data_IF_834089559539
#
_entry.id   IF_834089559539
#
_cell.length_a   1.000
_cell.length_b   1.000
_cell.length_c   1.000
_cell.angle_alpha   90.00
_cell.angle_beta   90.00
_cell.angle_gamma   90.00
#
_symmetry.space_group_name_H-M   'P 1'
#
loop_
_entity.id
_entity.type
_entity.pdbx_description
1 polymer ?
#
# COMPACT_ATOMS: atom_id res chain seq x y z
N UNK A 1 15.73 14.79 -11.94
CA UNK A 1 14.99 14.12 -11.29
C UNK A 1 14.28 14.60 -10.35
N UNK A 2 13.19 14.54 -10.05
CA UNK A 2 12.23 14.87 -9.12
C UNK A 2 12.92 14.66 -7.94
N UNK A 3 13.16 15.75 -7.33
CA UNK A 3 13.11 15.66 -5.72
C UNK A 3 12.59 15.01 -4.93
N UNK A 4 12.90 14.32 -4.00
CA UNK A 4 11.82 13.54 -3.10
C UNK A 4 10.89 14.54 -2.30
N UNK A 5 9.70 14.62 -2.23
CA UNK A 5 9.03 15.91 -1.34
C UNK A 5 9.16 15.09 0.03
N UNK A 6 9.44 16.02 0.84
CA UNK A 6 9.27 15.30 2.29
C UNK A 6 8.01 15.23 2.67
N UNK A 7 7.58 14.14 3.04
CA UNK A 7 6.05 13.97 3.98
C UNK A 7 6.16 14.35 5.27
N UNK A 8 4.41 14.43 5.91
CA UNK A 8 4.28 14.66 6.72
C UNK A 8 3.04 13.47 7.86
N UNK A 9 2.89 13.71 8.93
CA UNK A 9 1.62 12.82 9.48
C UNK A 9 0.74 13.85 10.37
N UNK A 10 -0.14 14.04 9.92
CA UNK A 10 -1.19 14.45 11.01
C UNK A 10 -2.19 13.71 11.56
N UNK A 11 -2.56 14.03 12.93
CA UNK A 11 -3.62 13.89 13.27
C UNK A 11 -5.04 14.33 13.17
N UNK A 12 -6.03 13.98 12.64
CA UNK A 12 -7.15 14.46 12.34
C UNK A 12 -8.49 14.31 13.57
N UNK A 13 -8.96 15.53 13.86
CA UNK A 13 -9.84 15.46 15.45
C UNK A 13 -11.13 15.94 14.73
N UNK A 14 -12.45 15.53 15.23
CA UNK A 14 -13.81 15.41 14.73
C UNK A 14 -13.86 15.04 12.86
N UNK A 15 -13.56 13.83 12.67
CA UNK A 15 -13.55 13.39 11.61
C UNK A 15 -14.53 12.16 11.59
N UNK A 16 -14.85 11.15 13.04
CA UNK A 16 -15.83 10.04 12.98
C UNK A 16 -16.93 11.24 13.14
N UNK A 17 -18.06 10.25 12.44
CA UNK A 17 -19.43 10.45 12.15
C UNK A 17 -19.71 12.15 11.61
N UNK A 18 -18.74 12.81 11.74
CA UNK A 18 -18.97 14.40 11.28
C UNK A 18 -19.24 14.86 9.49
N UNK A 19 -20.39 15.01 9.54
CA UNK A 19 -20.69 15.80 8.01
C UNK A 19 -20.71 17.05 7.77
N UNK A 20 -19.75 17.80 8.71
CA UNK A 20 -19.50 19.03 8.12
C UNK A 20 -17.68 19.49 8.11
N UNK A 21 -17.17 19.37 7.03
CA UNK A 21 -15.78 19.03 6.93
C UNK A 21 -14.85 20.40 7.67
N UNK A 22 -15.71 21.32 7.92
CA UNK A 22 -15.35 22.64 8.93
C UNK A 22 -15.17 22.66 9.97
N UNK A 23 -15.52 21.47 10.65
CA UNK A 23 -15.40 21.13 12.07
C UNK A 23 -14.15 20.11 12.22
N UNK A 24 -13.43 19.56 11.36
CA UNK A 24 -12.10 18.49 11.42
C UNK A 24 -11.11 19.93 11.37
N UNK A 25 -10.59 19.52 12.44
CA UNK A 25 -9.41 20.33 12.76
C UNK A 25 -8.12 19.60 12.48
N UNK A 26 -6.58 19.85 12.08
CA UNK A 26 -6.02 19.00 12.12
C UNK A 26 -4.39 19.66 12.71
N UNK A 27 -3.70 18.59 13.31
CA UNK A 27 -2.36 18.91 13.75
C UNK A 27 -1.62 18.40 13.22
N UNK A 28 -0.02 18.67 13.10
CA UNK A 28 0.99 17.92 12.34
C UNK A 28 1.52 17.04 13.74
N UNK A 29 1.81 16.65 13.62
CA UNK A 29 1.82 15.03 14.29
C UNK A 29 3.88 14.91 13.90
N UNK A 30 4.22 14.71 12.90
CA UNK A 30 5.57 14.55 12.43
C UNK A 30 6.08 15.11 10.98
N UNK A 31 7.35 15.48 10.48
CA UNK A 31 7.19 16.05 9.18
C UNK A 31 8.92 15.36 9.03
N UNK A 32 9.41 16.12 7.79
CA UNK A 32 10.44 15.63 7.15
C UNK A 32 10.98 14.30 6.73
N UNK A 33 9.87 13.18 7.15
CA UNK A 33 9.84 12.21 6.30
C UNK A 33 9.81 11.91 5.21
N UNK A 34 10.67 10.77 4.45
CA UNK A 34 11.34 10.32 3.01
C UNK A 34 9.89 9.84 2.48
N UNK A 35 9.49 10.31 1.79
CA UNK A 35 7.99 9.99 0.98
C UNK A 35 7.37 8.77 1.77
N UNK A 36 6.60 8.92 2.77
CA UNK A 36 5.83 8.23 3.83
C UNK A 36 4.61 7.63 3.34
N UNK A 37 4.74 6.19 2.94
CA UNK A 37 3.60 5.72 1.94
C UNK A 37 2.83 4.51 3.01
N UNK A 38 3.16 4.15 4.40
CA UNK A 38 2.43 3.49 4.74
C UNK A 38 2.41 4.07 6.63
N UNK A 39 1.53 3.67 7.45
CA UNK A 39 1.19 3.91 8.68
C UNK A 39 0.47 3.28 9.82
N UNK A 40 0.90 2.87 10.74
CA UNK A 40 0.17 2.13 11.82
C UNK A 40 -0.03 2.36 13.24
N UNK A 41 -0.46 2.47 13.39
CA UNK A 41 -0.61 2.49 14.96
C UNK A 41 -0.24 1.48 15.92
N UNK A 42 0.98 0.85 16.61
CA UNK A 42 1.07 -0.22 17.49
C UNK A 42 1.14 0.25 18.91
N UNK A 43 0.66 -0.71 19.85
CA UNK A 43 1.06 -0.44 21.77
C UNK A 43 1.15 1.03 21.95
N UNK A 44 0.81 1.93 21.24
CA UNK A 44 0.74 3.60 21.61
C UNK A 44 1.68 4.13 20.82
N UNK A 45 2.09 3.89 19.74
CA UNK A 45 3.84 4.22 19.01
C UNK A 45 3.36 4.39 17.36
N UNK A 46 3.37 5.11 16.91
CA UNK A 46 3.26 5.13 15.88
C UNK A 46 4.52 4.99 14.89
N UNK A 47 4.35 3.98 13.45
CA UNK A 47 5.16 3.57 12.98
C UNK A 47 4.87 3.76 11.54
N UNK A 48 5.83 4.57 10.74
CA UNK A 48 6.02 4.85 9.50
C UNK A 48 7.17 4.22 8.22
N UNK A 49 6.59 3.47 7.38
CA UNK A 49 7.09 3.01 6.22
C UNK A 49 7.51 4.37 5.27
N UNK A 50 8.87 4.73 5.21
CA UNK A 50 9.61 5.35 4.28
C UNK A 50 10.03 4.87 3.13
N UNK A 51 11.03 5.48 1.64
CA UNK A 51 11.15 5.05 0.24
C UNK A 51 12.86 3.29 1.32
N UNK A 52 12.99 4.29 2.24
CA UNK A 52 14.74 3.56 3.04
C UNK A 52 14.00 2.46 4.16
N UNK A 53 13.33 2.67 4.88
CA UNK A 53 12.95 2.03 5.86
C UNK A 53 11.65 2.11 6.97
N UNK A 54 11.72 1.83 8.05
CA UNK A 54 11.11 1.83 8.64
C UNK A 54 11.16 2.71 10.17
N UNK A 55 10.62 3.74 10.62
CA UNK A 55 10.73 4.97 11.21
C UNK A 55 9.48 4.62 12.20
N UNK A 56 10.05 4.76 13.64
CA UNK A 56 9.25 4.82 14.71
C UNK A 56 9.03 6.72 15.36
N UNK A 57 7.81 6.99 15.37
CA UNK A 57 7.39 8.25 16.19
C UNK A 57 7.10 8.49 17.16
N UNK A 58 8.29 9.46 17.97
CA UNK A 58 8.21 8.54 19.65
C UNK A 58 7.71 10.23 19.81
N UNK A 59 6.52 10.28 20.93
CA UNK A 59 6.13 11.40 21.57
C UNK A 59 6.86 11.06 23.14
N UNK A 60 7.78 11.73 24.08
CA UNK A 60 7.84 11.87 24.65
C UNK A 60 7.14 12.69 26.14
N UNK A 61 6.82 13.95 25.84
CA UNK A 61 5.99 14.56 26.16
C UNK A 61 4.18 14.08 26.67
N UNK A 62 3.90 13.28 25.91
CA UNK A 62 2.57 13.33 25.69
C UNK A 62 1.77 14.34 24.65
N UNK A 63 2.33 15.18 23.87
CA UNK A 63 1.74 16.50 23.16
C UNK A 63 1.44 15.94 21.99
N UNK A 64 1.23 14.68 21.79
CA UNK A 64 1.16 14.08 20.42
C UNK A 64 1.98 14.57 19.31
N UNK A 65 3.05 15.09 19.45
CA UNK A 65 3.91 15.45 18.25
C UNK A 65 5.15 14.83 18.75
N UNK A 66 6.13 14.38 17.43
CA UNK A 66 6.98 13.72 17.38
C UNK A 66 7.95 14.40 17.81
N UNK A 67 8.92 14.02 18.98
CA UNK A 67 10.31 14.66 19.28
C UNK A 67 11.29 14.18 18.89
N UNK A 68 11.11 12.37 18.76
CA UNK A 68 12.79 11.40 18.05
C UNK A 68 11.86 10.74 17.05
N UNK A 69 12.30 10.56 16.49
CA UNK A 69 12.78 9.86 14.92
C UNK A 69 13.87 8.90 15.30
N UNK A 70 12.77 7.89 15.41
CA UNK A 70 13.86 6.43 15.52
C UNK A 70 13.34 5.43 14.34
N UNK A 71 14.82 5.76 13.71
CA UNK A 71 14.90 4.24 12.59
C UNK A 71 14.85 2.80 13.07
N UNK A 72 14.18 2.07 12.70
CA UNK A 72 14.09 0.44 13.55
C UNK A 72 15.02 -0.10 12.31
N UNK A 73 14.33 -0.53 11.08
CA UNK A 73 14.75 -0.97 9.81
C UNK A 73 15.37 -0.35 8.81
N UNK A 74 15.92 -0.57 8.18
CA UNK A 74 16.42 -0.37 6.47
C UNK A 74 16.29 -1.36 5.34
N UNK A 75 16.03 -0.92 4.59
CA UNK A 75 16.24 -1.99 3.40
C UNK A 75 16.73 -1.14 1.86
N UNK A 76 16.78 -1.36 1.41
CA UNK A 76 17.27 -1.03 -0.31
C UNK A 76 16.83 -0.44 -0.97
N UNK A 77 17.36 0.71 -1.29
CA UNK A 77 17.09 2.14 -1.94
C UNK A 77 17.71 2.71 -2.90
N UNK A 78 17.83 2.82 -3.96
CA UNK A 78 18.27 3.54 -5.09
C UNK A 78 18.62 4.77 -5.83
N UNK A 79 17.46 5.44 -4.89
CA UNK A 79 17.26 7.09 -5.41
C UNK A 79 16.54 7.28 -6.59
N UNK A 80 15.25 6.59 -6.73
CA UNK A 80 14.46 6.47 -7.87
C UNK A 80 13.09 6.76 -7.24
N UNK A 81 12.82 7.80 -8.27
CA UNK A 81 11.24 8.48 -7.86
C UNK A 81 10.08 7.86 -7.49
N UNK A 82 10.11 6.88 -8.03
CA UNK A 82 9.44 5.45 -7.86
C UNK A 82 9.63 4.30 -7.10
N UNK A 83 10.76 4.03 -6.24
CA UNK A 83 11.04 3.39 -5.50
C UNK A 83 10.49 3.47 -3.88
N UNK A 84 8.88 3.22 -4.04
CA UNK A 84 8.34 3.51 -2.70
C UNK A 84 8.59 1.80 -1.78
N UNK A 85 7.94 2.63 -0.72
CA UNK A 85 7.67 1.10 0.28
C UNK A 85 6.17 1.26 0.72
N UNK A 86 5.12 0.40 0.40
CA UNK A 86 3.81 0.24 0.63
C UNK A 86 3.31 -0.15 1.35
N UNK A 87 2.25 0.24 2.08
CA UNK A 87 1.59 -0.54 3.22
C UNK A 87 2.34 -0.49 4.54
N UNK A 88 1.69 -0.53 5.31
CA UNK A 88 2.46 -0.94 6.98
C UNK A 88 1.43 -1.86 7.65
N UNK A 89 1.49 -3.08 7.96
CA UNK A 89 0.58 -3.64 8.60
C UNK A 89 1.14 -4.37 9.58
N UNK A 90 1.07 -4.51 10.43
CA UNK A 90 1.39 -4.83 12.05
C UNK A 90 0.83 -6.67 12.30
N UNK A 91 1.49 -7.37 12.46
CA UNK A 91 1.13 -8.89 12.79
C UNK A 91 1.93 -9.46 13.98
N UNK A 92 1.28 -9.88 15.17
CA UNK A 92 2.30 -11.31 15.84
C UNK A 92 3.96 -10.99 16.30
N UNK A 93 4.17 -9.82 16.12
CA UNK A 93 5.42 -9.07 16.36
C UNK A 93 6.17 -8.65 15.12
N UNK A 94 5.64 -8.78 14.14
CA UNK A 94 6.43 -8.15 13.39
C UNK A 94 5.77 -7.21 11.89
N UNK A 95 6.09 -6.27 11.62
CA UNK A 95 6.02 -5.43 10.09
C UNK A 95 5.85 -6.13 9.03
N UNK A 96 5.04 -5.56 8.13
CA UNK A 96 4.80 -6.01 6.39
C UNK A 96 4.68 -5.06 5.79
N UNK A 97 6.01 -4.48 4.85
CA UNK A 97 5.86 -3.34 3.90
C UNK A 97 5.72 -4.59 2.23
N UNK A 98 5.88 -3.68 1.53
CA UNK A 98 6.08 -4.17 0.01
C UNK A 98 6.20 -3.03 -0.55
N UNK A 99 8.09 -3.11 -1.22
CA UNK A 99 8.55 -2.21 -2.09
C UNK A 99 8.39 -2.14 -3.46
N UNK A 100 8.33 -1.19 -3.72
CA UNK A 100 7.83 -0.85 -5.65
C UNK A 100 9.45 -1.21 -5.93
N UNK A 101 9.80 -0.94 -7.25
CA UNK A 101 10.95 -1.22 -8.08
C UNK A 101 10.82 0.28 -8.78
N UNK A 102 12.22 0.68 -9.39
CA UNK A 102 12.77 1.52 -10.26
C UNK A 102 11.68 2.05 -11.44
N UNK A 103 11.36 3.01 -11.87
CA UNK A 103 10.86 3.60 -13.48
C UNK A 103 11.81 3.94 -13.85
N UNK A 104 11.58 3.98 -15.36
CA UNK A 104 11.53 5.27 -15.90
C UNK A 104 11.01 6.59 -16.32
N UNK A 105 10.69 7.37 -16.32
CA UNK A 105 9.81 8.60 -16.79
C UNK A 105 8.64 7.66 -17.88
N UNK A 106 7.57 7.85 -17.89
CA UNK A 106 6.80 7.02 -18.52
C UNK A 106 5.84 5.58 -18.09
N UNK A 107 6.68 5.34 -16.92
CA UNK A 107 6.42 4.33 -16.47
C UNK A 107 6.85 2.45 -16.47
N UNK A 108 7.80 2.57 -17.34
CA UNK A 108 8.39 1.37 -17.94
C UNK A 108 9.39 0.79 -16.71
N UNK A 109 9.51 -0.28 -16.34
CA UNK A 109 10.54 -0.96 -15.85
C UNK A 109 11.49 -0.37 -15.95
N UNK A 110 12.65 -0.07 -14.83
CA UNK A 110 14.23 0.63 -15.23
C UNK A 110 15.01 -0.54 -15.10
N UNK A 111 15.78 -0.41 -16.51
CA UNK A 111 16.69 -1.71 -16.79
C UNK A 111 18.18 -1.19 -17.00
N UNK A 112 19.01 -1.55 -15.96
CA UNK A 112 18.88 -2.40 -14.89
C UNK A 112 18.74 -1.49 -13.77
N UNK A 113 17.73 -2.18 -12.89
CA UNK A 113 17.65 -1.76 -11.40
C UNK A 113 18.72 -0.90 -10.96
N UNK A 114 18.35 0.22 -9.74
CA UNK A 114 19.87 0.85 -9.22
C UNK A 114 20.17 -0.21 -7.97
N UNK A 115 19.25 -0.79 -7.60
CA UNK A 115 19.61 -1.84 -6.46
C UNK A 115 18.85 -2.90 -6.52
N UNK A 116 19.24 -3.81 -5.82
CA UNK A 116 18.38 -5.47 -6.37
C UNK A 116 17.30 -5.50 -5.07
N UNK A 117 16.97 -6.75 -5.35
CA UNK A 117 15.64 -6.89 -4.28
C UNK A 117 14.51 -5.79 -4.26
N UNK A 118 14.20 -4.95 -4.66
CA UNK A 118 13.09 -4.50 -4.60
C UNK A 118 11.87 -5.21 -5.83
N UNK A 119 10.52 -4.84 -5.23
CA UNK A 119 9.43 -5.55 -5.75
C UNK A 119 9.20 -6.74 -5.11
N UNK A 120 9.47 -6.71 -3.92
CA UNK A 120 9.59 -7.54 -2.78
C UNK A 120 8.70 -7.13 -1.47
N UNK A 121 7.94 -8.39 -1.11
CA UNK A 121 7.23 -7.89 0.51
C UNK A 121 8.26 -8.20 1.62
N UNK A 122 8.48 -7.53 2.61
CA UNK A 122 9.38 -7.65 3.54
C UNK A 122 8.65 -7.88 5.17
N UNK A 123 9.25 -8.53 5.72
CA UNK A 123 8.69 -9.10 7.34
C UNK A 123 10.00 -8.30 8.07
N UNK A 124 9.29 -7.69 8.65
CA UNK A 124 10.24 -6.81 10.19
C UNK A 124 10.15 -7.56 11.20
N UNK A 125 11.10 -7.96 12.10
CA UNK A 125 10.60 -7.93 13.52
C UNK A 125 10.75 -6.84 14.17
N UNK A 126 9.77 -6.66 15.02
CA UNK A 126 9.61 -4.96 15.81
C UNK A 126 10.37 -5.27 16.92
N UNK A 127 11.35 -6.46 17.65
CA UNK A 127 12.17 -6.23 18.49
C UNK A 127 13.48 -5.64 18.06
N UNK A 128 14.34 -6.71 16.68
CA UNK A 128 15.39 -6.65 16.24
C UNK A 128 15.53 -5.99 15.90
N UNK A 129 14.63 -5.22 14.91
CA UNK A 129 14.64 -4.36 13.10
C UNK A 129 15.29 -5.58 12.05
N UNK A 130 15.35 -7.05 12.79
CA UNK A 130 15.64 -7.53 11.46
C UNK A 130 14.48 -7.55 10.17
N UNK A 131 14.95 -7.65 8.90
CA UNK A 131 14.79 -7.78 8.03
C UNK A 131 14.53 -9.11 7.33
N UNK A 132 13.30 -9.70 6.98
CA UNK A 132 13.72 -10.71 5.72
C UNK A 132 12.65 -10.58 4.53
N UNK A 133 13.21 -11.39 3.18
CA UNK A 133 11.92 -11.83 2.35
C UNK A 133 10.85 -12.56 2.47
N UNK A 134 9.59 -12.06 2.52
CA UNK A 134 8.70 -12.76 1.68
C UNK A 134 8.34 -13.41 0.85
N UNK A 135 8.28 -12.28 -0.29
CA UNK A 135 7.27 -12.40 -1.43
C UNK A 135 8.40 -11.47 -2.54
N UNK A 136 8.65 -11.98 -3.63
CA UNK A 136 8.90 -11.08 -4.86
C UNK A 136 8.40 -11.21 -5.98
N UNK A 137 9.03 -10.79 -6.93
CA UNK A 137 8.28 -10.43 -8.81
C UNK A 137 7.24 -9.64 -8.27
N UNK A 138 7.19 -8.42 -7.72
CA UNK A 138 5.99 -7.57 -7.43
C UNK A 138 6.80 -6.11 -8.12
N UNK A 139 5.87 -5.47 -9.16
CA UNK A 139 6.07 -4.17 -9.72
C UNK A 139 5.60 -3.31 -8.86
N UNK A 140 4.54 -2.88 -8.32
CA UNK A 140 3.99 -1.34 -7.67
C UNK A 140 3.02 -1.85 -6.72
N UNK A 141 3.38 -2.86 -5.64
CA UNK A 141 2.54 -3.30 -5.19
C UNK A 141 2.04 -2.33 -4.26
N UNK A 142 0.55 -1.83 -4.29
CA UNK A 142 0.43 -0.75 -3.50
C UNK A 142 -0.16 -0.71 -2.06
N UNK A 143 -0.12 -1.19 -1.14
CA UNK A 143 -0.53 -1.80 0.22
C UNK A 143 -0.36 -2.79 0.19
N UNK A 144 -0.86 -3.43 1.17
CA UNK A 144 -1.27 -5.09 2.21
C UNK A 144 -2.39 -4.68 2.60
N UNK A 145 -2.84 -5.98 3.11
CA UNK A 145 -4.19 -5.98 3.89
C UNK A 145 -4.35 -7.67 4.27
N UNK A 146 -5.30 -7.64 5.53
CA UNK A 146 -5.81 -8.79 6.03
C UNK A 146 -6.86 -9.90 4.95
N UNK A 147 -6.56 -10.45 5.16
CA UNK A 147 -7.86 -11.76 3.94
C UNK A 147 -8.76 -12.44 5.14
N UNK A 148 -9.59 -13.31 4.46
CA UNK A 148 -10.66 -13.97 5.25
C UNK A 148 -10.40 -14.80 6.23
N UNK A 149 -9.42 -14.92 6.05
CA UNK A 149 -8.44 -16.37 7.10
C UNK A 149 -7.43 -15.51 7.77
N UNK A 150 -7.20 -14.11 7.79
CA UNK A 150 -5.95 -13.65 8.58
C UNK A 150 -4.56 -13.76 7.93
N UNK A 151 -4.71 -14.35 6.16
CA UNK A 151 -3.23 -13.79 5.85
C UNK A 151 -3.56 -12.39 5.00
N UNK A 152 -2.05 -12.27 4.72
CA UNK A 152 -1.95 -10.68 4.12
C UNK A 152 -2.02 -11.01 2.67
N UNK A 153 -3.12 -10.13 2.10
CA UNK A 153 -2.64 -9.74 0.87
C UNK A 153 -2.55 -8.60 0.46
N UNK A 154 -1.76 -8.29 -0.84
CA UNK A 154 -1.67 -7.58 -1.70
C UNK A 154 -2.27 -6.83 -2.98
N UNK A 155 -2.52 -5.89 -3.95
CA UNK A 155 -3.09 -5.63 -4.76
C UNK A 155 -1.34 -4.99 -5.27
N UNK A 156 -1.38 -5.53 -6.72
CA UNK A 156 -0.34 -5.39 -7.62
C UNK A 156 -0.62 -4.30 -9.15
N UNK A 157 0.21 -3.67 -9.25
CA UNK A 157 -0.40 -3.00 -10.60
C UNK A 157 0.68 -3.57 -11.53
N UNK A 158 0.06 -3.31 -12.54
CA UNK A 158 0.67 -3.92 -14.23
C UNK A 158 1.74 -3.45 -14.54
N UNK A 159 2.42 -4.28 -15.24
CA UNK A 159 3.84 -3.80 -16.24
C UNK A 159 4.39 -4.51 -17.16
N UNK A 160 5.75 -4.37 -17.60
CA UNK A 160 6.35 -5.07 -18.65
C UNK A 160 5.92 -6.89 -19.09
N UNK A 161 6.13 -7.36 -17.89
CA UNK A 161 5.74 -8.55 -17.71
C UNK A 161 4.31 -9.05 -17.78
N UNK A 162 3.80 -8.50 -16.89
CA UNK A 162 1.99 -8.73 -16.92
C UNK A 162 1.61 -7.31 -17.08
N UNK A 163 0.54 -7.41 -17.94
CA UNK A 163 0.30 -5.97 -18.52
C UNK A 163 -1.12 -6.13 -17.69
N UNK A 164 -1.75 -6.63 -16.85
CA UNK A 164 -3.18 -6.54 -15.91
C UNK A 164 -2.40 -6.44 -14.08
N UNK A 165 -3.46 -5.54 -13.56
CA UNK A 165 -3.19 -5.82 -12.07
C UNK A 165 -3.69 -6.54 -11.63
N UNK A 166 -3.59 -7.29 -10.26
CA UNK A 166 -3.77 -8.46 -9.67
C UNK A 166 -3.86 -8.35 -8.19
N UNK A 167 -4.92 -9.52 -8.07
CA UNK A 167 -4.73 -9.40 -6.48
C UNK A 167 -4.06 -10.46 -5.77
N UNK A 168 -2.84 -10.64 -4.88
CA UNK A 168 -1.73 -11.82 -4.62
C UNK A 168 -2.21 -11.87 -3.13
N UNK A 169 -2.32 -13.38 -2.86
CA UNK A 169 -1.80 -13.87 -1.37
C UNK A 169 -0.80 -13.23 -1.35
N UNK A 170 0.11 -13.00 -0.51
CA UNK A 170 1.36 -13.00 0.10
C UNK A 170 2.05 -14.32 0.82
N UNK A 171 2.81 -15.14 -0.03
CA UNK A 171 2.88 -16.41 0.45
C UNK A 171 4.60 -16.35 0.76
N UNK A 172 5.27 -17.23 1.83
CA UNK A 172 6.61 -17.42 1.59
C UNK A 172 7.25 -17.79 0.58
N UNK A 173 8.44 -17.23 -0.11
CA UNK A 173 9.00 -18.13 -1.12
C UNK A 173 8.03 -17.70 -2.31
N UNK A 174 6.82 -17.10 -2.62
CA UNK A 174 5.91 -16.43 -4.03
C UNK A 174 7.02 -15.90 -4.91
N UNK A 175 6.98 -15.87 -5.87
CA UNK A 175 7.02 -14.90 -7.00
C UNK A 175 6.19 -14.87 -8.03
N UNK A 176 5.50 -13.07 -8.02
CA UNK A 176 4.43 -12.67 -8.86
C UNK A 176 4.94 -12.40 -10.38
N UNK A 177 5.81 -13.42 -10.67
CA UNK A 177 6.41 -12.77 -12.36
C UNK A 177 6.75 -11.54 -12.59
N UNK A 178 7.23 -10.38 -11.73
CA UNK A 178 7.63 -9.26 -12.49
C UNK A 178 9.11 -9.55 -12.32
N UNK A 179 10.40 -9.92 -13.06
CA UNK A 179 11.40 -9.73 -13.78
C UNK A 179 12.20 -8.62 -13.09
N UNK A 180 13.29 -8.34 -12.75
CA UNK A 180 14.23 -7.48 -12.47
C UNK A 180 15.53 -7.86 -13.10
N UNK A 181 16.71 -6.89 -13.33
CA UNK A 181 17.90 -7.09 -13.53
C UNK A 181 18.68 -5.92 -13.06
N UNK A 182 19.73 -6.28 -11.71
CA UNK A 182 19.60 -7.94 -11.93
C UNK A 182 18.86 -8.46 -10.77
N UNK A 183 18.38 -10.16 -10.78
CA UNK A 183 17.88 -11.16 -10.38
C UNK A 183 16.95 -10.63 -8.97
N UNK A 184 15.87 -10.51 -8.77
CA UNK A 184 14.75 -9.72 -7.64
C UNK A 184 15.09 -11.39 -6.55
N UNK A 185 14.31 -11.13 -5.52
CA UNK A 185 14.18 -12.13 -4.34
C UNK A 185 13.26 -13.22 -5.43
N UNK A 186 13.94 -14.49 -5.22
CA UNK A 186 12.95 -15.44 -5.78
C UNK A 186 12.38 -15.73 -7.55
N UNK A 187 12.99 -15.02 -8.09
CA UNK A 187 13.02 -14.56 -9.48
C UNK A 187 13.35 -16.18 -10.36
N UNK A 188 13.88 -16.71 -9.46
CA UNK A 188 14.49 -18.27 -9.86
C UNK A 188 13.42 -19.77 -9.34
N UNK A 189 11.97 -18.89 -8.81
CA UNK A 189 10.90 -19.83 -8.42
C UNK A 189 9.96 -19.96 -10.09
N UNK A 190 8.88 -21.10 -9.72
CA UNK A 190 7.81 -20.92 -10.57
C UNK A 190 7.34 -19.85 -9.95
N UNK A 191 6.48 -19.38 -11.13
CA UNK A 191 5.43 -18.53 -10.64
C UNK A 191 4.23 -18.91 -9.75
N UNK A 192 3.63 -17.84 -9.06
CA UNK A 192 2.27 -17.92 -8.25
C UNK A 192 1.34 -17.42 -8.69
N UNK A 193 0.49 -17.97 -9.23
CA UNK A 193 -0.96 -17.40 -9.33
C UNK A 193 -1.17 -16.04 -8.55
N UNK A 194 -2.08 -15.02 -9.40
CA UNK A 194 -2.72 -14.07 -8.62
C UNK A 194 -3.81 -14.92 -8.30
N UNK A 195 -4.75 -14.42 -7.15
CA UNK A 195 -5.34 -14.67 -6.58
C UNK A 195 -6.92 -14.17 -7.87
N UNK A 196 -6.57 -13.02 -8.29
CA UNK A 196 -7.54 -12.51 -9.19
C UNK A 196 -6.81 -11.44 -9.98
N UNK A 197 -7.04 -12.13 -10.94
CA UNK A 197 -6.58 -10.83 -12.06
C UNK A 197 -7.79 -9.80 -12.27
N UNK A 198 -7.43 -8.24 -12.75
CA UNK A 198 -7.60 -7.14 -12.18
C UNK A 198 -7.74 -6.32 -13.79
N UNK A 199 -8.12 -6.52 -15.00
CA UNK A 199 -7.92 -6.48 -16.23
C UNK A 199 -7.75 -4.88 -16.01
N UNK A 200 -6.79 -4.58 -16.77
CA UNK A 200 -6.37 -3.01 -16.96
C UNK A 200 -7.51 -2.58 -18.05
N UNK A 201 -8.00 -1.13 -17.82
CA UNK A 201 -8.92 -0.28 -18.17
C UNK A 201 -10.48 -0.80 -18.35
N UNK A 202 -10.61 -2.03 -17.87
CA UNK A 202 -11.91 -2.42 -17.47
C UNK A 202 -12.40 -2.51 -15.87
N UNK A 203 -11.43 -2.82 -15.20
CA UNK A 203 -12.00 -3.51 -13.64
C UNK A 203 -10.79 -2.66 -13.10
N UNK A 204 -9.71 -2.41 -13.14
CA UNK A 204 -9.08 -1.64 -12.47
C UNK A 204 -7.53 -1.22 -13.00
N UNK A 205 -7.36 0.04 -12.50
CA UNK A 205 -5.77 0.35 -13.30
C UNK A 205 -4.94 1.21 -11.80
N UNK A 206 -3.83 0.58 -11.24
CA UNK A 206 -3.34 1.34 -9.81
C UNK A 206 -4.59 1.14 -8.64
N UNK A 207 -4.96 -0.34 -8.78
CA UNK A 207 -5.58 -1.10 -7.29
C UNK A 207 -4.69 -0.02 -5.74
N UNK A 208 -5.65 0.00 -4.88
CA UNK A 208 -4.89 0.71 -3.62
C UNK A 208 -4.96 -0.75 -2.65
N UNK A 209 -4.52 -0.55 -1.17
CA UNK A 209 -4.54 -1.54 -0.38
C UNK A 209 -5.93 -2.52 -0.21
N UNK A 210 -5.82 -4.03 -0.10
CA UNK A 210 -7.15 -4.18 0.31
C UNK A 210 -7.61 -4.41 1.13
N UNK A 211 -8.96 -3.79 2.18
CA UNK A 211 -9.17 -4.04 2.89
C UNK A 211 -10.68 -5.06 3.18
N UNK A 212 -10.34 -6.09 4.42
CA UNK A 212 -11.53 -6.79 4.43
C UNK A 212 -12.52 -6.12 5.35
N UNK A 213 -13.94 -6.19 4.81
CA UNK A 213 -15.07 -6.04 5.44
C UNK A 213 -15.33 -6.56 6.60
N UNK A 214 -15.61 -6.44 7.81
CA UNK A 214 -16.00 -7.21 8.94
C UNK A 214 -17.51 -7.32 9.57
N UNK A 215 -17.70 -6.39 8.80
CA UNK A 215 -19.75 -6.33 9.20
C UNK A 215 -20.32 -5.95 7.92
N UNK A 216 -21.71 -6.15 7.90
CA UNK A 216 -22.53 -5.64 6.58
C UNK A 216 -22.58 -6.35 5.80
N UNK A 217 -23.58 -6.01 4.55
CA UNK A 217 -24.15 -6.83 3.55
C UNK A 217 -22.91 -7.60 2.70
N UNK A 218 -22.06 -6.86 3.16
CA UNK A 218 -20.38 -7.76 2.46
C UNK A 218 -19.74 -8.18 3.45
N UNK A 219 -19.65 -8.51 4.32
CA UNK A 219 -18.97 -8.95 5.27
C UNK A 219 -17.88 -10.11 4.88
N UNK A 220 -17.16 -10.07 4.99
CA UNK A 220 -15.49 -11.34 4.68
C UNK A 220 -15.53 -10.95 3.60
N UNK A 221 -15.64 -9.97 2.97
CA UNK A 221 -14.91 -9.89 1.00
C UNK A 221 -14.32 -8.96 1.51
N UNK A 222 -13.37 -8.44 0.58
CA UNK A 222 -12.56 -7.45 0.31
C UNK A 222 -12.67 -6.19 -0.42
N UNK A 223 -12.50 -5.16 -0.16
CA UNK A 223 -12.58 -4.17 -1.00
C UNK A 223 -11.00 -3.52 -0.81
N UNK A 224 -10.96 -2.77 -2.29
CA UNK A 224 -9.73 -2.07 -2.21
C UNK A 224 -10.07 -0.79 -3.48
N UNK A 225 -9.26 0.39 -3.54
CA UNK A 225 -9.55 1.70 -3.94
C UNK A 225 -8.84 1.48 -5.57
N UNK A 226 -9.21 2.42 -6.20
CA UNK A 226 -8.67 2.88 -7.45
C UNK A 226 -7.90 4.16 -7.66
N UNK A 227 -6.65 3.98 -7.95
CA UNK A 227 -5.74 5.27 -7.59
C UNK A 227 -6.02 6.10 -9.24
N UNK A 228 -6.22 5.72 -10.56
CA UNK A 228 -6.80 5.84 -12.10
C UNK A 228 -8.53 6.41 -12.20
N UNK A 229 -9.36 5.47 -11.12
CA UNK A 229 -10.45 5.88 -12.39
C UNK A 229 -11.45 6.54 -10.91
N UNK A 230 -10.97 6.32 -9.57
CA UNK A 230 -11.59 6.69 -8.94
C UNK A 230 -13.01 6.52 -8.35
N UNK A 231 -12.21 5.52 -7.28
CA UNK A 231 -13.69 4.02 -7.05
C UNK A 231 -13.58 3.34 -6.09
N UNK A 232 -14.03 2.54 -5.94
CA UNK A 232 -13.77 1.14 -4.96
C UNK A 232 -14.76 0.26 -5.64
N UNK A 233 -13.30 -1.17 -5.67
CA UNK A 233 -13.52 -2.34 -6.35
C UNK A 233 -13.95 -3.56 -4.76
N UNK A 234 -14.64 -4.27 -5.11
CA UNK A 234 -14.87 -5.56 -3.70
C UNK A 234 -14.76 -6.81 -4.23
N UNK A 235 -14.32 -7.44 -3.76
CA UNK A 235 -13.92 -8.96 -4.42
C UNK A 235 -14.38 -9.82 -3.42
N UNK A 236 -14.83 -10.64 -4.03
CA UNK A 236 -15.47 -12.01 -3.23
C UNK A 236 -15.10 -13.38 -3.58
N UNK A 237 -14.30 -13.62 -2.43
CA UNK A 237 -13.43 -14.37 -2.19
C UNK A 237 -13.46 -15.92 -1.80
N UNK A 238 -13.00 -17.26 -2.19
CA UNK A 238 -13.50 -18.38 -1.47
C UNK A 238 -12.55 -19.32 -1.98
N UNK A 239 -12.14 -20.34 -0.75
CA UNK A 239 -11.23 -21.81 -0.87
C UNK A 239 -12.35 -22.77 -1.45
N UNK A 240 -10.79 -23.42 -2.81
CA UNK A 240 -11.50 -24.44 -3.68
C UNK A 240 -10.39 -25.60 -3.62
N UNK A 241 -10.77 -26.71 -3.27
CA UNK A 241 -9.24 -27.11 -3.03
C UNK A 241 -7.96 -26.65 -2.04
N UNK A 242 -8.00 -25.66 -1.30
CA UNK A 242 -7.32 -25.20 -0.60
C UNK A 242 -6.94 -23.27 -0.92
N UNK A 243 -7.05 -23.25 -2.26
CA UNK A 243 -6.86 -22.27 -2.98
C UNK A 243 -7.92 -21.25 -2.80
N UNK A 244 -7.28 -20.00 -3.56
CA UNK A 244 -8.29 -18.88 -3.28
C UNK A 244 -8.64 -19.09 -5.01
N UNK A 245 -9.92 -18.66 -5.02
CA UNK A 245 -10.43 -18.11 -6.55
C UNK A 245 -11.56 -16.90 -6.14
N UNK A 246 -12.17 -16.07 -6.62
CA UNK A 246 -13.16 -15.16 -6.71
C UNK A 246 -13.39 -14.49 -7.75
N UNK A 247 -14.06 -13.52 -7.34
CA UNK A 247 -14.68 -12.93 -8.72
C UNK A 247 -14.81 -11.40 -8.06
N UNK A 248 -14.46 -10.25 -8.73
CA UNK A 248 -14.61 -8.93 -8.88
C UNK A 248 -15.80 -7.80 -9.02
N UNK A 249 -16.04 -6.95 -8.27
CA UNK A 249 -17.42 -5.91 -8.50
C UNK A 249 -16.85 -4.51 -8.48
N UNK A 250 -17.56 -3.88 -9.52
CA UNK A 250 -17.20 -2.43 -8.81
C UNK A 250 -18.56 -2.16 -7.79
N UNK A 251 -17.76 -1.56 -6.73
CA UNK A 251 -18.25 -1.31 -5.63
C UNK A 251 -19.46 0.48 -5.80
N UNK A 252 -18.47 1.18 -6.37
CA UNK A 252 -18.64 2.93 -5.95
C UNK A 252 -17.93 3.19 -7.46
N UNK A 253 -18.38 4.49 -7.98
CA UNK A 253 -17.72 4.95 -9.35
C UNK A 253 -17.89 6.76 -8.68
N UNK A 254 -16.75 7.19 -9.67
CA UNK A 254 -17.39 8.61 -9.86
C UNK A 254 -16.74 9.49 -8.38
N UNK A 255 -15.87 9.19 -7.66
CA UNK A 255 -15.37 9.55 -6.88
C UNK A 255 -14.38 10.80 -7.13
N UNK A 256 -14.07 12.05 -6.69
CA UNK A 256 -13.54 13.25 -7.19
C UNK A 256 -12.08 13.07 -7.46
N UNK A 257 -11.68 12.12 -6.95
CA UNK A 257 -10.05 11.47 -6.81
C UNK A 257 -9.51 10.34 -7.02
N UNK A 258 -8.26 9.67 -7.08
CA UNK A 258 -8.14 8.38 -7.26
C UNK A 258 -7.99 7.80 -5.68
N UNK A 259 -8.38 6.65 -5.87
CA UNK A 259 -8.52 6.33 -4.26
C UNK A 259 -6.98 5.48 -4.08
N UNK A 260 -6.20 6.38 -3.44
CA UNK A 260 -4.95 5.75 -2.89
C UNK A 260 -4.83 4.91 -1.49
N UNK A 261 -5.65 5.16 -0.79
CA UNK A 261 -6.14 4.30 0.28
C UNK A 261 -7.24 4.35 1.27
N UNK A 262 -7.62 3.02 1.70
CA UNK A 262 -8.55 2.85 2.54
C UNK A 262 -8.09 2.07 3.74
N UNK A 263 -9.05 2.59 5.02
CA UNK A 263 -9.15 2.45 6.00
C UNK A 263 -10.57 1.98 6.84
N UNK A 264 -10.54 1.09 7.73
CA UNK A 264 -11.84 1.49 8.90
C UNK A 264 -11.58 2.35 9.62
N UNK A 265 -13.11 3.22 9.94
CA UNK A 265 -13.03 3.88 10.87
C UNK A 265 -13.50 3.39 11.91
N UNK A 266 -13.56 4.07 13.46
CA UNK A 266 -13.94 3.42 14.41
C UNK A 266 -15.87 3.29 14.48
N UNK A 267 -16.28 3.66 13.74
CA UNK A 267 -17.39 3.92 13.52
C UNK A 267 -18.22 2.76 12.25
N UNK A 268 -17.23 2.34 11.80
CA UNK A 268 -17.82 1.38 10.64
C UNK A 268 -17.33 1.47 9.45
N UNK A 269 -17.68 2.37 9.36
CA UNK A 269 -17.52 3.22 7.80
C UNK A 269 -15.89 3.33 7.24
N UNK A 270 -15.72 3.21 5.77
CA UNK A 270 -14.69 3.15 4.96
C UNK A 270 -14.27 4.49 5.08
N UNK A 271 -12.79 5.07 5.55
CA UNK A 271 -12.64 5.99 5.13
C UNK A 271 -11.36 6.41 3.91
N UNK A 272 -11.28 7.22 3.19
CA UNK A 272 -11.05 6.89 1.57
C UNK A 272 -10.14 7.88 1.29
N UNK A 273 -8.45 7.92 1.30
CA UNK A 273 -7.59 8.71 0.93
C UNK A 273 -7.69 8.59 -0.21
N UNK A 274 -7.67 10.28 -1.10
CA UNK A 274 -7.62 10.40 -2.32
C UNK A 274 -6.67 11.27 -3.07
N UNK A 275 -5.59 10.86 -4.01
CA UNK A 275 -4.89 12.05 -4.65
C UNK A 275 -5.35 11.82 -5.55
N UNK A 276 -4.56 13.40 -6.19
CA UNK A 276 -5.45 14.08 -8.03
C UNK A 276 -6.58 13.97 -8.43
N UNK A 277 -6.62 14.24 -9.26
CA UNK A 277 -7.87 14.06 -10.05
C UNK A 277 -7.98 12.45 -10.61
N UNK A 278 -9.55 11.62 -10.31
CA UNK A 278 -9.40 10.66 -11.10
C UNK A 278 -9.01 10.35 -12.45
N UNK A 279 -8.16 9.23 -13.07
CA UNK A 279 -7.74 9.12 -14.37
C UNK A 279 -6.63 10.35 -14.56
N UNK A 280 -6.10 11.09 -13.77
CA UNK A 280 -5.04 12.14 -14.65
C UNK A 280 -3.73 11.84 -13.48
N UNK A 281 -2.84 11.14 -13.36
CA UNK A 281 -1.56 10.89 -12.78
C UNK A 281 -0.51 12.04 -12.79
N UNK A 282 -1.04 13.05 -13.61
CA UNK A 282 0.29 14.21 -14.16
C UNK A 282 -0.50 15.72 -13.31
N UNK A 283 -1.36 15.28 -12.20
CA UNK A 283 -1.79 16.68 -12.17
C UNK A 283 -1.17 17.46 -11.85
N UNK A 284 -1.02 19.09 -12.27
CA UNK A 284 -0.97 19.95 -11.64
C UNK A 284 -2.65 20.79 -11.31
N UNK A 285 -2.54 20.46 -9.87
CA UNK A 285 -3.38 21.75 -8.72
C UNK A 285 -4.58 21.48 -9.27
N UNK A 286 -5.34 20.96 -9.57
CA UNK A 286 -7.04 21.03 -8.86
C UNK A 286 -7.69 19.98 -8.73
N UNK A 287 -6.86 19.72 -7.16
CA UNK A 287 -7.51 18.92 -6.70
C UNK A 287 -9.62 19.33 -6.21
N UNK A 288 -10.07 18.83 -6.29
CA UNK A 288 -11.81 19.41 -6.01
C UNK A 288 -12.01 18.49 -4.97
N UNK A 289 -11.45 19.31 -3.91
CA UNK A 289 -12.40 18.74 -2.15
C UNK A 289 -13.46 18.08 -2.43
N UNK A 290 -14.30 17.15 -2.56
CA UNK A 290 -15.64 16.75 -1.93
C UNK A 290 -15.72 16.62 -0.56
#
# INVERSE_FOLDING_TARGET
SRESELGQVYLLDNVTGNTDPSKVTKKLVAENLLEPMGLTYVDGTIYVSEKDGLTTLVDEDGDEVTDEYRRIATWPFGGNYHEFAFGLLYEKGHFYVSTGIAMVPGGATQDPQNVPNRGSTLKIDKKTGKVSYVAGGLRTPNGLGRGPEGEIFATDNQGAYVPTSKLVRIEQGAFYNHHTNPDGVYDDRPVTEPVLWLPHGEISNSPSNPLLLPEGPFAGQMVFGDVTYGGLQRAYLEKVGGEYQGAVFRMTQGLEAGVNRISLGPDGAIYAGGIGDAGNWGQEGKLKFG
#
